data_IF_675335414913
#
_entry.id   IF_675335414913
#
_cell.length_a   1.000
_cell.length_b   1.000
_cell.length_c   1.000
_cell.angle_alpha   90.00
_cell.angle_beta   90.00
_cell.angle_gamma   90.00
#
_symmetry.space_group_name_H-M   'P 1'
#
loop_
_entity.id
_entity.type
_entity.pdbx_description
1 polymer ?
#
# COMPACT_ATOMS: atom_id res chain seq x y z
N UNK A 1 -2.24 2.10 4.28
CA UNK A 1 -1.98 1.67 3.00
C UNK A 1 -1.81 0.58 3.04
N UNK A 2 -2.51 -0.87 3.13
CA UNK A 2 -1.95 -2.27 2.80
C UNK A 2 -2.28 -2.23 0.99
N UNK A 3 -1.30 -3.17 0.85
CA UNK A 3 -0.78 -3.35 -0.52
C UNK A 3 -0.58 -4.94 -1.00
N UNK A 4 -2.04 -5.37 -2.29
CA UNK A 4 -2.26 -6.95 -2.30
C UNK A 4 -1.55 -7.18 -3.43
N UNK A 5 -0.61 -7.78 -3.38
CA UNK A 5 0.28 -7.84 -4.73
C UNK A 5 -0.19 -8.92 -6.20
N UNK A 6 -1.49 -8.98 -5.63
CA UNK A 6 -2.03 -10.26 -7.00
C UNK A 6 -2.82 -9.50 -8.14
N UNK A 7 -2.49 -10.38 -8.91
CA UNK A 7 -3.27 -9.51 -10.21
C UNK A 7 -2.78 -10.22 -11.72
N UNK A 8 -3.83 -9.99 -12.56
CA UNK A 8 -3.66 -10.38 -14.36
C UNK A 8 -3.22 -9.19 -14.81
N UNK A 9 -1.36 -9.50 -15.66
CA UNK A 9 -0.76 -8.51 -16.14
C UNK A 9 -1.96 -8.54 -17.59
N UNK A 10 -1.99 -7.26 -17.84
CA UNK A 10 -2.55 -6.70 -19.25
C UNK A 10 -1.08 -6.41 -19.63
N UNK A 11 -0.22 -7.18 -20.81
CA UNK A 11 1.09 -6.98 -21.10
C UNK A 11 0.66 -7.27 -22.94
N UNK A 12 1.66 -6.25 -23.54
CA UNK A 12 1.74 -6.30 -24.58
C UNK A 12 2.85 -7.21 -25.28
N UNK A 13 3.03 -8.32 -26.13
CA UNK A 13 4.55 -8.86 -26.21
C UNK A 13 5.11 -8.08 -27.32
N UNK A 14 6.06 -7.62 -27.28
CA UNK A 14 6.92 -7.12 -28.15
C UNK A 14 7.74 -7.28 -29.60
N UNK A 15 8.14 -8.54 -28.79
CA UNK A 15 8.84 -9.70 -30.09
C UNK A 15 7.33 -9.94 -31.38
N UNK A 16 5.83 -10.41 -30.94
CA UNK A 16 5.10 -10.32 -31.53
C UNK A 16 5.00 -9.23 -32.41
N UNK A 17 4.54 -8.10 -31.90
CA UNK A 17 4.43 -6.81 -32.45
C UNK A 17 5.62 -6.81 -33.77
N UNK A 18 6.88 -6.65 -33.45
CA UNK A 18 7.86 -6.73 -34.02
C UNK A 18 7.37 -7.55 -35.81
N UNK A 19 7.22 -8.59 -35.06
CA UNK A 19 7.03 -9.27 -36.53
C UNK A 19 6.01 -9.21 -37.27
N UNK A 20 4.98 -8.94 -36.69
CA UNK A 20 3.51 -8.13 -37.50
C UNK A 20 3.49 -6.73 -37.72
N UNK A 21 4.81 -5.79 -37.84
CA UNK A 21 4.52 -4.71 -38.36
C UNK A 21 5.53 -4.68 -39.52
N UNK A 22 6.99 -6.09 -39.35
CA UNK A 22 7.60 -6.23 -40.27
C UNK A 22 6.53 -7.41 -41.15
N UNK A 23 5.67 -7.34 -41.17
CA UNK A 23 4.61 -8.19 -41.97
C UNK A 23 5.51 -10.10 -41.94
N UNK A 24 6.23 -10.27 -41.24
CA UNK A 24 6.64 -11.31 -41.27
C UNK A 24 5.50 -12.91 -40.78
N UNK A 25 5.71 -14.08 -41.23
CA UNK A 25 5.20 -14.61 -40.75
C UNK A 25 5.99 -15.78 -39.64
N UNK A 26 4.99 -15.78 -38.78
CA UNK A 26 5.85 -16.56 -37.62
C UNK A 26 5.81 -17.97 -37.20
N UNK A 27 7.01 -18.90 -37.73
CA UNK A 27 6.50 -20.67 -37.48
C UNK A 27 5.61 -21.21 -36.06
N UNK A 28 4.78 -21.61 -36.36
CA UNK A 28 4.33 -22.72 -35.27
C UNK A 28 5.08 -23.82 -34.50
N UNK A 29 5.44 -23.71 -33.75
CA UNK A 29 6.81 -24.61 -32.89
C UNK A 29 5.69 -25.73 -32.13
N UNK A 30 4.59 -25.45 -31.46
CA UNK A 30 3.68 -26.47 -30.64
C UNK A 30 2.26 -25.90 -30.42
N UNK A 31 1.19 -26.56 -30.12
CA UNK A 31 -0.06 -26.08 -29.76
C UNK A 31 0.05 -25.42 -28.18
N UNK A 32 -0.88 -24.11 -27.69
CA UNK A 32 -0.70 -23.84 -26.77
C UNK A 32 -1.66 -24.67 -25.77
N UNK A 33 -0.37 -24.75 -24.18
CA UNK A 33 -1.03 -25.29 -23.28
C UNK A 33 -2.24 -24.30 -22.26
N UNK A 34 -2.64 -23.11 -23.02
CA UNK A 34 -3.35 -21.98 -22.28
C UNK A 34 -4.66 -22.73 -22.20
N UNK A 35 -5.26 -23.78 -20.73
CA UNK A 35 -6.99 -23.41 -21.01
C UNK A 35 -7.52 -22.43 -20.50
N UNK A 36 -7.99 -21.59 -21.47
CA UNK A 36 -8.61 -19.81 -21.10
C UNK A 36 -9.48 -19.79 -21.31
N UNK A 37 -10.45 -20.11 -19.72
CA UNK A 37 -11.97 -19.52 -20.16
C UNK A 37 -12.67 -20.86 -20.20
N UNK A 38 -13.87 -21.33 -18.81
CA UNK A 38 -14.60 -21.49 -19.39
C UNK A 38 -15.64 -21.14 -20.18
N UNK A 39 -16.35 -22.01 -21.24
CA UNK A 39 -17.19 -21.75 -22.04
C UNK A 39 -18.44 -21.05 -21.30
N UNK A 40 -18.88 -20.07 -21.74
CA UNK A 40 -20.52 -19.45 -21.22
C UNK A 40 -21.23 -18.76 -22.88
N UNK A 41 -22.45 -18.62 -22.48
CA UNK A 41 -23.24 -18.16 -23.92
C UNK A 41 -22.63 -16.81 -24.18
N UNK A 42 -22.01 -16.13 -23.07
CA UNK A 42 -21.72 -14.62 -23.47
C UNK A 42 -20.44 -14.50 -24.09
N UNK A 43 -19.31 -15.59 -23.66
CA UNK A 43 -18.33 -15.95 -24.30
C UNK A 43 -17.70 -17.11 -25.22
N UNK A 44 -17.83 -16.69 -26.57
CA UNK A 44 -17.36 -17.92 -27.24
C UNK A 44 -16.19 -18.56 -27.39
N UNK A 45 -15.97 -19.72 -27.41
CA UNK A 45 -14.61 -20.57 -27.08
C UNK A 45 -13.59 -20.41 -27.91
N UNK A 46 -12.38 -19.06 -27.37
CA UNK A 46 -11.58 -18.54 -27.99
C UNK A 46 -10.43 -19.60 -28.45
N UNK A 47 -10.04 -20.11 -29.45
CA UNK A 47 -9.58 -21.38 -30.19
C UNK A 47 -7.62 -21.10 -28.94
N UNK A 48 -7.37 -21.70 -28.32
CA UNK A 48 -5.96 -20.99 -27.79
C UNK A 48 -4.75 -20.92 -29.10
N UNK A 49 -4.47 -19.58 -29.28
CA UNK A 49 -3.30 -19.52 -30.24
C UNK A 49 -2.49 -20.45 -30.20
N UNK A 50 -1.78 -20.81 -30.87
CA UNK A 50 -0.53 -21.67 -30.88
C UNK A 50 0.85 -21.02 -30.57
N UNK A 51 1.65 -21.77 -30.20
CA UNK A 51 2.88 -21.10 -29.61
C UNK A 51 3.73 -21.30 -30.58
N UNK A 52 4.28 -19.85 -31.36
CA UNK A 52 5.19 -19.61 -32.06
C UNK A 52 6.68 -19.18 -32.08
N UNK A 53 7.66 -19.20 -33.01
CA UNK A 53 8.90 -18.38 -32.51
C UNK A 53 9.01 -17.37 -33.32
N UNK A 54 9.82 -16.39 -33.08
CA UNK A 54 10.14 -15.17 -33.95
C UNK A 54 10.94 -15.51 -35.26
N UNK A 55 10.44 -14.64 -35.69
CA UNK A 55 10.85 -14.84 -37.39
C UNK A 55 12.05 -14.05 -37.69
N UNK A 56 11.98 -12.74 -37.30
CA UNK A 56 12.84 -11.79 -37.73
C UNK A 56 14.08 -12.12 -36.62
N UNK A 57 14.99 -11.60 -36.77
CA UNK A 57 16.45 -10.92 -35.90
C UNK A 57 16.27 -9.99 -34.83
N UNK A 58 15.09 -8.99 -35.53
CA UNK A 58 14.95 -8.43 -34.08
C UNK A 58 13.77 -8.71 -33.32
N UNK A 59 13.31 -9.36 -33.99
CA UNK A 59 12.04 -9.88 -32.55
C UNK A 59 12.94 -11.02 -31.97
N UNK A 60 13.56 -11.59 -32.47
CA UNK A 60 14.84 -12.92 -31.25
C UNK A 60 15.39 -12.04 -30.13
N UNK A 61 15.67 -11.25 -30.91
CA UNK A 61 16.10 -9.97 -29.57
C UNK A 61 15.47 -9.32 -28.38
N UNK A 62 13.97 -9.20 -28.53
CA UNK A 62 12.85 -8.86 -27.75
C UNK A 62 11.97 -9.97 -27.37
N UNK A 63 12.53 -11.40 -27.64
CA UNK A 63 11.57 -12.65 -27.17
C UNK A 63 11.43 -12.48 -25.76
N UNK A 64 9.99 -12.41 -24.70
CA UNK A 64 10.04 -12.41 -23.38
C UNK A 64 9.64 -11.23 -23.02
N UNK A 65 10.16 -10.12 -24.04
CA UNK A 65 9.91 -8.16 -23.15
C UNK A 65 8.40 -7.95 -23.30
N UNK A 66 7.79 -7.13 -22.24
CA UNK A 66 6.48 -6.81 -22.33
C UNK A 66 6.56 -5.60 -21.98
N UNK A 67 5.33 -4.77 -22.40
CA UNK A 67 5.02 -3.06 -21.86
C UNK A 67 4.75 -3.09 -20.84
N UNK A 68 4.18 -3.91 -20.03
CA UNK A 68 3.38 -3.32 -18.30
C UNK A 68 4.14 -3.99 -17.60
N UNK A 69 4.23 -4.03 -16.50
CA UNK A 69 4.29 -4.20 -14.97
C UNK A 69 3.01 -5.43 -14.47
N UNK A 70 2.79 -6.23 -13.80
CA UNK A 70 1.41 -6.53 -13.18
C UNK A 70 0.99 -5.15 -12.56
N UNK A 71 0.30 -4.53 -12.66
CA UNK A 71 -0.61 -3.29 -11.66
C UNK A 71 -1.22 -4.43 -10.75
N UNK A 72 -0.40 -4.64 -9.58
CA UNK A 72 -0.19 -5.36 -8.26
C UNK A 72 -0.45 -4.07 -7.28
N UNK A 73 -0.40 -3.00 -7.23
CA UNK A 73 -0.84 -1.93 -6.50
C UNK A 73 -2.76 -1.55 -6.12
N UNK A 74 -2.71 -2.47 -4.93
CA UNK A 74 -4.37 -2.54 -4.69
C UNK A 74 -4.16 -1.65 -3.07
N UNK A 75 -4.12 -0.51 -3.27
CA UNK A 75 -4.55 0.13 -2.09
C UNK A 75 -5.92 -0.38 -1.31
N UNK A 76 -6.04 -0.38 -0.13
CA UNK A 76 -7.08 -0.47 0.44
C UNK A 76 -7.13 0.93 1.20
N UNK A 77 -8.16 2.01 0.48
CA UNK A 77 -8.76 3.22 1.01
C UNK A 77 -9.80 2.96 1.94
N UNK A 78 -9.78 3.17 3.21
CA UNK A 78 -10.97 3.80 3.43
C UNK A 78 -11.19 5.39 3.90
N UNK A 79 -12.62 5.26 3.15
CA UNK A 79 -13.31 6.60 3.04
C UNK A 79 -14.31 6.57 3.71
N UNK A 80 -14.59 7.90 4.70
CA UNK A 80 -15.84 8.17 5.39
C UNK A 80 -16.90 9.53 4.74
N UNK A 81 -17.84 8.90 4.31
CA UNK A 81 -18.57 10.06 3.80
C UNK A 81 -19.06 10.49 4.82
N UNK A 82 -19.06 12.39 4.93
CA UNK A 82 -19.90 13.36 5.66
C UNK A 82 -21.05 13.14 6.22
N UNK A 83 -21.46 12.62 7.65
CA UNK A 83 -22.84 12.60 7.57
C UNK A 83 -23.14 14.32 8.24
N UNK A 84 -24.80 14.16 8.39
CA UNK A 84 -25.05 14.92 8.74
C UNK A 84 -25.55 14.70 10.21
N UNK A 85 -24.95 15.97 11.02
CA UNK A 85 -25.13 16.57 12.39
C UNK A 85 -23.84 15.74 13.12
N UNK A 86 -23.80 15.38 14.29
CA UNK A 86 -22.64 15.26 15.04
C UNK A 86 -22.16 13.55 14.76
N UNK A 87 -21.15 13.31 15.21
CA UNK A 87 -20.62 11.39 15.02
C UNK A 87 -21.59 11.07 16.39
N UNK A 88 -21.86 11.82 17.35
CA UNK A 88 -22.39 11.16 18.43
C UNK A 88 -24.47 10.82 17.76
N UNK A 89 -25.01 11.93 17.50
CA UNK A 89 -26.06 11.17 17.03
C UNK A 89 -25.70 10.05 16.08
N UNK A 90 -25.01 10.46 14.97
CA UNK A 90 -24.95 8.86 13.86
C UNK A 90 -24.84 7.71 14.53
N UNK A 91 -24.08 7.95 15.58
CA UNK A 91 -23.57 6.18 16.29
C UNK A 91 -25.25 6.13 17.52
N UNK A 92 -25.48 7.22 18.15
CA UNK A 92 -26.79 6.51 18.60
C UNK A 92 -27.63 6.65 17.66
N UNK A 93 -27.93 6.83 16.57
CA UNK A 93 -29.27 6.88 15.64
C UNK A 93 -29.07 5.25 14.72
N UNK A 94 -27.18 5.15 14.37
CA UNK A 94 -27.31 4.20 13.47
C UNK A 94 -26.82 2.99 14.36
N UNK A 95 -26.20 2.57 15.21
CA UNK A 95 -25.48 2.03 15.86
C UNK A 95 -23.61 1.60 15.38
N UNK A 96 -23.46 2.72 14.05
CA UNK A 96 -22.35 2.98 13.28
C UNK A 96 -21.86 4.13 13.26
N UNK A 97 -20.23 4.52 12.91
CA UNK A 97 -19.52 5.76 12.36
C UNK A 97 -18.66 6.19 12.87
N UNK A 98 -18.24 5.00 14.05
CA UNK A 98 -16.70 5.43 14.69
C UNK A 98 -15.49 3.80 14.45
N UNK A 99 -14.60 4.25 14.85
CA UNK A 99 -13.54 3.02 14.55
C UNK A 99 -13.65 2.30 16.17
N UNK A 100 -13.20 1.18 16.17
CA UNK A 100 -13.22 0.28 17.49
C UNK A 100 -11.05 0.80 17.59
N UNK A 101 -10.79 1.64 18.10
CA UNK A 101 -9.39 1.68 17.97
C UNK A 101 -8.69 1.47 19.39
N UNK A 102 -9.31 0.82 20.62
CA UNK A 102 -8.99 -0.04 21.62
C UNK A 102 -8.44 -1.20 21.14
N UNK A 103 -9.59 -2.11 20.52
CA UNK A 103 -9.99 -3.31 19.81
C UNK A 103 -8.40 -3.54 18.78
N UNK A 104 -7.91 -2.50 18.84
CA UNK A 104 -6.84 -2.53 16.97
C UNK A 104 -6.03 -1.52 17.93
N UNK A 105 -5.80 -1.71 18.66
CA UNK A 105 -4.40 -1.22 19.40
C UNK A 105 -3.15 -1.97 18.88
N UNK A 106 -1.40 -1.55 18.81
CA UNK A 106 -0.37 -1.69 18.55
C UNK A 106 -0.04 -2.06 19.39
N UNK A 107 0.10 -3.35 19.95
CA UNK A 107 0.79 -3.55 21.48
C UNK A 107 2.48 -3.05 21.66
N UNK A 108 2.86 -2.86 22.60
CA UNK A 108 4.18 -1.71 22.71
C UNK A 108 4.27 -1.88 24.48
N UNK A 109 5.70 -1.96 24.82
CA UNK A 109 6.63 -2.04 25.85
C UNK A 109 6.13 -0.22 26.99
N UNK A 110 5.50 -0.39 28.12
CA UNK A 110 5.49 0.50 28.89
C UNK A 110 6.58 1.90 28.76
N UNK A 111 5.14 3.11 28.06
CA UNK A 111 5.83 4.39 27.63
C UNK A 111 5.50 5.51 28.32
N UNK A 112 6.25 6.70 28.40
CA UNK A 112 6.11 7.93 29.23
C UNK A 112 4.19 8.36 28.56
N UNK A 113 3.34 8.35 29.55
CA UNK A 113 2.09 8.92 29.61
C UNK A 113 1.88 10.64 29.39
N UNK A 114 1.63 11.03 28.08
CA UNK A 114 1.74 12.13 27.82
C UNK A 114 0.14 12.55 28.05
N UNK A 115 0.25 13.80 28.47
CA UNK A 115 -1.01 14.46 28.90
C UNK A 115 -0.79 15.90 28.62
N UNK A 116 -1.66 15.90 27.67
CA UNK A 116 -2.44 17.47 27.10
C UNK A 116 -3.34 18.13 27.88
N UNK A 117 -2.57 19.64 28.18
CA UNK A 117 -3.44 20.36 28.28
C UNK A 117 -5.21 20.52 27.67
N UNK A 118 -5.88 20.56 28.98
CA UNK A 118 -7.75 20.52 28.67
C UNK A 118 -8.06 22.08 28.64
N UNK A 119 -7.59 22.75 27.57
CA UNK A 119 -8.70 23.53 26.93
C UNK A 119 -8.15 24.85 27.98
N UNK A 120 -7.97 25.04 28.97
CA UNK A 120 -7.50 26.67 29.85
C UNK A 120 -6.52 27.18 28.82
N UNK A 121 -6.49 27.80 28.14
CA UNK A 121 -5.46 28.82 27.66
C UNK A 121 -5.68 29.98 28.53
N UNK A 122 -4.72 30.32 29.52
CA UNK A 122 -4.58 31.52 30.04
C UNK A 122 -3.42 32.65 29.29
N UNK A 123 -4.39 33.21 28.64
CA UNK A 123 -3.32 33.67 27.74
C UNK A 123 -2.48 34.92 27.46
N UNK A 124 -2.03 35.20 28.93
CA UNK A 124 -0.94 36.16 29.72
C UNK A 124 0.25 34.85 29.39
N UNK A 125 1.03 35.71 28.45
CA UNK A 125 2.60 35.19 27.68
C UNK A 125 3.37 35.39 28.81
N UNK A 126 3.68 36.06 30.05
CA UNK A 126 4.35 36.78 30.84
C UNK A 126 4.42 35.79 31.96
N UNK A 127 3.16 34.91 33.01
CA UNK A 127 3.25 34.28 33.94
C UNK A 127 3.24 32.78 33.52
N UNK A 128 2.72 32.05 32.58
CA UNK A 128 1.96 31.06 32.41
C UNK A 128 2.93 30.00 32.46
N UNK A 129 4.17 29.51 31.92
CA UNK A 129 4.97 29.10 31.21
C UNK A 129 4.92 28.69 30.05
N UNK A 130 5.98 27.67 29.44
CA UNK A 130 5.04 27.05 27.83
C UNK A 130 4.07 25.68 28.21
N UNK A 131 3.13 26.01 27.84
CA UNK A 131 1.98 25.27 28.13
C UNK A 131 2.13 24.04 26.98
N UNK A 132 3.27 23.20 26.96
CA UNK A 132 3.16 21.99 26.46
C UNK A 132 3.03 21.14 26.96
N UNK A 133 2.81 19.58 26.48
CA UNK A 133 2.41 18.75 26.59
C UNK A 133 3.49 17.97 28.07
N UNK A 134 3.24 17.57 28.95
CA UNK A 134 4.08 17.18 29.70
C UNK A 134 3.45 15.45 30.05
N UNK A 135 5.20 14.67 30.46
CA UNK A 135 4.64 13.43 30.72
C UNK A 135 4.28 13.40 32.45
N UNK A 136 2.82 12.53 32.49
CA UNK A 136 2.23 12.27 33.76
C UNK A 136 2.32 11.08 34.23
N UNK A 137 3.11 10.10 34.36
CA UNK A 137 3.99 8.90 34.73
C UNK A 137 3.97 7.73 33.40
N UNK A 138 3.48 6.49 33.65
CA UNK A 138 3.58 5.32 32.52
C UNK A 138 2.54 4.84 32.08
N UNK A 139 2.30 4.79 30.95
CA UNK A 139 1.37 3.95 29.97
C UNK A 139 1.81 2.81 29.49
N UNK A 140 0.72 1.23 29.89
CA UNK A 140 1.06 0.24 29.26
C UNK A 140 0.08 -0.21 27.80
N UNK A 141 -0.68 1.35 27.82
CA UNK A 141 -1.75 0.98 26.57
C UNK A 141 -1.19 1.42 25.79
N UNK A 142 -1.22 0.44 24.52
CA UNK A 142 -0.88 0.19 23.24
C UNK A 142 -1.19 1.42 22.67
N UNK A 143 -0.02 1.09 21.23
CA UNK A 143 -0.26 2.61 20.05
C UNK A 143 -1.43 2.46 20.08
N UNK A 144 -1.55 3.89 19.00
CA UNK A 144 -2.70 3.89 18.37
C UNK A 144 -2.69 3.24 16.91
N UNK A 145 -3.54 2.37 16.47
CA UNK A 145 -3.57 2.13 15.07
C UNK A 145 -2.90 2.66 14.05
N UNK A 146 -1.76 2.24 13.26
CA UNK A 146 -1.18 2.95 12.23
C UNK A 146 -2.28 2.99 10.84
N UNK A 147 -2.35 4.32 10.21
CA UNK A 147 -2.77 4.29 8.86
C UNK A 147 -2.36 3.70 7.89
N UNK A 148 -1.34 2.85 8.36
CA UNK A 148 -0.06 2.52 7.64
C UNK A 148 0.02 0.88 8.29
N UNK A 149 -0.14 0.12 6.96
CA UNK A 149 0.40 -1.51 7.58
C UNK A 149 1.56 -1.96 6.57
N UNK A 150 2.83 -2.53 7.14
CA UNK A 150 3.56 -3.22 6.27
C UNK A 150 3.44 -4.41 7.06
N UNK A 151 3.95 -5.61 5.51
CA UNK A 151 4.22 -6.73 5.85
C UNK A 151 5.59 -6.75 6.24
N UNK A 152 5.46 -8.21 7.25
CA UNK A 152 6.48 -8.41 8.26
C UNK A 152 8.12 -7.98 7.89
N UNK A 153 8.19 -8.58 6.57
CA UNK A 153 9.29 -8.44 5.89
C UNK A 153 10.00 -6.96 5.52
N UNK A 154 8.78 -5.72 5.03
CA UNK A 154 9.19 -4.46 4.82
C UNK A 154 9.10 -3.78 6.61
N UNK A 155 8.09 -4.12 7.68
CA UNK A 155 8.41 -4.04 8.82
C UNK A 155 9.99 -4.01 9.93
N UNK A 156 10.32 -4.88 9.34
CA UNK A 156 11.81 -5.35 9.53
C UNK A 156 12.49 -4.82 8.61
N UNK A 157 12.68 -4.68 7.87
CA UNK A 157 13.15 -3.68 6.62
C UNK A 157 13.47 -2.00 7.22
N UNK A 158 12.08 -1.33 7.47
CA UNK A 158 12.24 -0.23 8.52
C UNK A 158 13.17 -0.26 9.63
N UNK A 159 12.52 -0.97 10.32
CA UNK A 159 13.20 -1.14 11.88
C UNK A 159 14.44 -0.86 11.98
N UNK A 160 15.46 -1.65 10.59
CA UNK A 160 16.71 -1.87 10.39
C UNK A 160 17.10 -0.66 9.63
N UNK A 161 16.55 0.03 9.22
CA UNK A 161 17.40 1.30 8.46
C UNK A 161 16.99 2.49 9.03
N UNK A 162 16.18 2.72 10.20
CA UNK A 162 15.82 3.94 10.61
C UNK A 162 15.95 3.38 12.31
N UNK A 163 16.07 2.01 12.99
CA UNK A 163 15.88 1.69 14.58
C UNK A 163 15.05 2.24 15.25
N UNK A 164 15.28 1.95 16.75
CA UNK A 164 14.23 2.62 17.54
C UNK A 164 14.62 4.17 17.60
N UNK A 165 13.60 4.98 17.58
CA UNK A 165 13.49 6.28 17.50
C UNK A 165 12.99 7.06 19.36
N UNK A 166 14.19 7.38 20.18
CA UNK A 166 13.57 7.68 21.19
C UNK A 166 13.15 9.42 20.70
N UNK A 167 11.57 9.79 20.85
CA UNK A 167 11.02 10.63 20.55
C UNK A 167 11.45 12.19 21.15
N UNK A 168 12.02 13.23 19.88
CA UNK A 168 12.25 14.48 20.72
C UNK A 168 14.14 14.48 20.27
N UNK A 169 14.43 13.66 20.16
CA UNK A 169 15.80 13.74 19.81
C UNK A 169 15.97 14.22 18.04
N UNK A 170 16.20 15.71 17.59
CA UNK A 170 16.56 15.82 16.28
C UNK A 170 18.18 15.00 16.51
N UNK A 171 18.81 14.10 15.64
CA UNK A 171 19.93 13.84 15.35
C UNK A 171 20.74 15.15 15.10
N UNK A 172 21.62 15.96 15.40
CA UNK A 172 22.68 16.87 14.58
C UNK A 172 23.21 16.21 12.95
N UNK A 173 22.69 17.16 12.12
CA UNK A 173 23.19 16.19 10.69
C UNK A 173 24.73 16.01 10.73
N UNK A 174 25.03 14.75 10.16
CA UNK A 174 25.90 14.65 9.44
C UNK A 174 25.49 14.36 7.83
N UNK A 175 25.83 15.34 7.22
CA UNK A 175 26.04 15.44 5.58
C UNK A 175 27.39 14.86 5.49
N UNK A 176 27.45 13.98 5.35
CA UNK A 176 28.92 13.43 4.50
C UNK A 176 28.38 12.54 3.20
N UNK A 177 27.63 12.85 2.14
CA UNK A 177 27.65 12.72 1.02
C UNK A 177 28.93 12.55 0.05
N UNK A 178 29.68 11.76 0.19
CA UNK A 178 30.85 11.62 -1.05
C UNK A 178 30.18 11.17 -1.98
#
# INVERSE_FOLDING_TARGET
>A
MWLYGSGFCKNHDVSKAIDQAAGAEREIIGPSSRHGGGSSDIFPERGSEPITAPATEAAKKWEGFGTALTPSFEPIVLARKPFKGSVADNVLKFGTGALNIDGCRIETESRPLRIGHDGKRINTLYEGGFGGSHSAGVTDQGRWPKNCILDEAAGEMLDAAVGERKSGLLLPEKSEIK
#
